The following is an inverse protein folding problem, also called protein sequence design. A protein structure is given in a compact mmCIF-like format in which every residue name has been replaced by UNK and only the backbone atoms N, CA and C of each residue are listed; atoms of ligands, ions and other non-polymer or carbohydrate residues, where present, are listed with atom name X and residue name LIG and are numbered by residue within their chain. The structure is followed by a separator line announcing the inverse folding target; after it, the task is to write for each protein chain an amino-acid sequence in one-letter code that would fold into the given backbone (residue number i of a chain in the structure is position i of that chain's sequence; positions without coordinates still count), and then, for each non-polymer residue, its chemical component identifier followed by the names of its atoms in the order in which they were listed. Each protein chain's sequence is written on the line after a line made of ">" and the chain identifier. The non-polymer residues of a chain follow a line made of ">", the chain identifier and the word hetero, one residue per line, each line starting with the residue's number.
data_IF_440318002081
#
_entry.id   IF_440318002081
#
_cell.length_a   1.000
_cell.length_b   1.000
_cell.length_c   1.000
_cell.angle_alpha   90.00
_cell.angle_beta   90.00
_cell.angle_gamma   90.00
#
_symmetry.space_group_name_H-M   'P 1'
#
loop_
_entity.id
_entity.type
_entity.pdbx_description
1 polymer ?
#
# COMPACT_ATOMS: atom_id res chain seq x y z
N UNK A 1 16.60 8.05 -21.34
CA UNK A 1 17.57 9.00 -21.38
C UNK A 1 17.59 9.75 -19.82
N UNK A 2 18.39 10.15 -19.19
CA UNK A 2 19.17 10.46 -17.98
C UNK A 2 17.87 11.52 -17.49
N UNK A 3 17.64 11.14 -15.95
CA UNK A 3 16.42 12.29 -15.33
C UNK A 3 17.25 13.26 -15.49
N UNK A 4 16.56 14.93 -16.04
CA UNK A 4 17.15 16.25 -15.52
C UNK A 4 17.39 16.39 -14.50
N UNK A 5 18.60 17.01 -13.80
CA UNK A 5 19.10 17.38 -12.32
C UNK A 5 18.34 18.16 -11.53
N UNK A 6 17.90 17.35 -10.63
CA UNK A 6 16.94 18.09 -10.08
C UNK A 6 17.36 19.73 -9.34
N UNK A 7 16.98 20.51 -9.16
CA UNK A 7 17.46 22.03 -9.31
C UNK A 7 17.43 21.73 -7.62
N UNK A 8 19.25 22.59 -6.98
CA UNK A 8 19.41 21.96 -5.71
C UNK A 8 18.05 23.35 -4.60
N UNK A 9 17.69 22.95 -4.08
CA UNK A 9 17.00 23.30 -2.94
C UNK A 9 17.55 24.32 -2.02
N UNK A 10 17.07 25.30 -1.58
CA UNK A 10 18.07 26.27 -0.98
C UNK A 10 19.10 25.97 0.22
N UNK A 11 20.20 26.09 -0.29
CA UNK A 11 21.31 25.30 0.87
C UNK A 11 21.40 26.38 1.84
N UNK A 12 20.62 26.61 3.01
CA UNK A 12 20.66 27.46 4.02
C UNK A 12 20.37 26.43 5.56
N UNK A 13 21.16 26.22 6.44
CA UNK A 13 21.45 25.92 7.60
C UNK A 13 20.07 25.89 8.44
N UNK A 14 19.35 27.53 8.04
CA UNK A 14 18.26 27.59 8.60
C UNK A 14 16.51 27.27 8.13
N UNK A 15 17.06 26.44 7.26
CA UNK A 15 15.76 25.96 6.40
C UNK A 15 15.59 24.54 7.16
N UNK A 16 16.51 24.43 8.21
CA UNK A 16 15.91 22.91 9.22
C UNK A 16 15.04 23.59 9.64
N UNK A 17 14.90 24.74 10.15
CA UNK A 17 13.99 24.70 11.38
C UNK A 17 12.44 24.68 10.62
N UNK A 18 11.84 23.76 11.60
CA UNK A 18 10.19 23.24 11.67
C UNK A 18 10.01 22.32 10.88
N UNK A 19 11.46 21.29 10.05
CA UNK A 19 11.73 20.09 9.43
C UNK A 19 11.70 19.17 10.31
N UNK A 20 10.75 17.80 10.22
CA UNK A 20 10.49 16.88 11.39
C UNK A 20 12.14 15.88 10.48
N UNK A 21 13.07 15.21 11.91
CA UNK A 21 13.96 14.82 11.38
C UNK A 21 13.86 13.32 11.45
N UNK A 22 14.19 12.86 10.17
CA UNK A 22 13.60 11.82 9.42
C UNK A 22 14.36 10.03 10.52
N UNK A 23 13.69 9.38 10.69
CA UNK A 23 14.03 7.83 10.77
C UNK A 23 14.85 7.12 10.03
N UNK A 24 15.53 6.43 10.64
CA UNK A 24 15.93 5.38 9.55
C UNK A 24 17.31 5.48 8.71
N UNK A 25 18.40 6.33 8.71
CA UNK A 25 19.31 6.99 8.16
C UNK A 25 20.51 6.48 9.31
N UNK A 26 21.86 6.84 8.43
CA UNK A 26 22.91 6.74 9.07
C UNK A 26 23.75 7.94 8.85
N UNK A 27 24.92 8.70 9.21
CA UNK A 27 25.47 9.38 8.79
C UNK A 27 26.62 8.93 8.49
N UNK A 28 27.40 9.41 7.37
CA UNK A 28 28.53 9.19 6.61
C UNK A 28 29.48 10.36 7.07
N UNK A 29 30.78 10.12 6.40
CA UNK A 29 31.68 10.89 6.56
C UNK A 29 31.75 12.16 5.92
N UNK A 30 31.59 13.23 5.87
CA UNK A 30 31.59 14.98 5.02
C UNK A 30 29.99 15.09 4.77
N UNK A 31 29.59 14.78 5.64
CA UNK A 31 28.18 15.54 5.86
C UNK A 31 27.26 14.04 4.66
N UNK A 32 27.40 13.46 4.27
CA UNK A 32 26.81 12.14 3.48
C UNK A 32 25.84 11.28 4.55
N UNK A 33 24.64 11.30 3.88
CA UNK A 33 23.80 10.53 4.10
C UNK A 33 23.25 9.27 3.88
N UNK A 34 23.43 8.05 4.56
CA UNK A 34 22.62 6.83 4.14
C UNK A 34 21.11 6.55 4.18
N UNK A 35 20.62 6.73 4.01
CA UNK A 35 19.24 6.17 4.47
C UNK A 35 18.86 5.32 3.70
N UNK A 36 18.10 4.25 5.32
CA UNK A 36 18.06 3.01 5.00
C UNK A 36 16.57 2.81 5.64
N UNK A 37 15.44 3.41 5.21
CA UNK A 37 14.21 3.00 4.95
C UNK A 37 13.57 2.11 4.26
N UNK A 38 14.17 2.18 2.89
CA UNK A 38 13.32 1.62 1.66
C UNK A 38 14.60 1.12 0.55
N UNK A 39 14.73 -0.09 0.23
CA UNK A 39 15.33 -0.53 -0.45
C UNK A 39 16.24 -0.49 -1.84
N UNK A 40 15.97 1.03 -1.96
CA UNK A 40 16.25 2.29 -2.48
C UNK A 40 17.68 2.65 -1.94
N UNK A 41 17.97 2.52 -0.75
CA UNK A 41 19.05 2.75 0.04
C UNK A 41 20.26 3.88 -0.35
N UNK A 42 19.47 5.24 -0.71
CA UNK A 42 19.95 6.28 -1.22
C UNK A 42 21.00 6.74 -0.57
N UNK A 43 22.19 7.05 -0.97
CA UNK A 43 23.05 8.12 -0.66
C UNK A 43 23.08 9.10 -0.67
N UNK A 44 22.53 10.42 -0.20
CA UNK A 44 22.80 11.94 0.01
C UNK A 44 23.23 12.55 0.34
N UNK A 45 24.52 13.47 -0.14
CA UNK A 45 24.92 14.58 -0.11
C UNK A 45 24.09 15.43 0.53
N UNK A 46 25.37 16.73 1.09
CA UNK A 46 24.05 17.47 1.26
C UNK A 46 23.18 18.04 0.37
N UNK A 47 22.32 18.79 0.62
CA UNK A 47 21.35 19.39 0.35
C UNK A 47 20.35 17.92 -0.93
N UNK A 48 20.82 17.03 -1.20
CA UNK A 48 20.62 16.29 -1.73
C UNK A 48 19.09 15.46 -1.77
N UNK A 49 18.01 15.33 -2.54
CA UNK A 49 16.71 14.69 -2.09
C UNK A 49 17.01 13.19 -2.55
N UNK A 50 16.42 12.31 -1.89
CA UNK A 50 16.09 11.36 -1.76
C UNK A 50 15.01 11.05 -3.33
N UNK A 51 15.06 9.19 -4.34
CA UNK A 51 14.08 9.00 -4.96
C UNK A 51 12.70 9.24 -4.58
N UNK A 52 12.55 9.13 -3.48
CA UNK A 52 11.36 9.39 -2.85
C UNK A 52 10.86 10.98 -3.03
N UNK A 53 11.50 11.84 -3.38
CA UNK A 53 11.28 13.03 -3.58
C UNK A 53 10.76 13.96 -2.20
N UNK A 54 10.60 13.41 -1.03
CA UNK A 54 10.48 13.69 0.51
C UNK A 54 11.34 13.64 1.39
N UNK A 55 12.40 12.64 1.43
CA UNK A 55 13.54 12.70 2.34
C UNK A 55 14.68 13.62 1.87
N UNK A 56 15.14 14.39 2.44
CA UNK A 56 16.22 15.69 1.97
C UNK A 56 17.42 15.53 3.53
N UNK A 57 18.30 15.14 2.79
CA UNK A 57 19.56 15.53 3.36
C UNK A 57 20.01 17.07 3.68
N UNK A 58 20.08 17.95 5.16
CA UNK A 58 20.92 18.96 5.35
C UNK A 58 21.42 19.18 6.70
N UNK A 59 22.89 19.33 6.55
CA UNK A 59 24.18 19.15 7.34
C UNK A 59 24.17 17.76 7.50
N UNK A 60 24.16 16.74 6.95
CA UNK A 60 24.28 15.62 7.87
C UNK A 60 23.43 14.64 8.21
N UNK A 61 22.09 15.57 8.28
CA UNK A 61 20.80 15.38 9.27
C UNK A 61 19.61 14.86 7.63
N UNK A 62 19.13 13.86 7.72
CA UNK A 62 18.35 13.57 6.90
C UNK A 62 16.89 13.82 7.37
N UNK A 63 15.81 14.47 6.84
CA UNK A 63 14.23 15.68 6.81
C UNK A 63 13.13 14.74 6.21
N UNK A 64 11.83 14.80 6.24
CA UNK A 64 11.09 14.13 6.19
C UNK A 64 9.98 15.53 5.58
N UNK A 65 10.37 15.72 4.50
CA UNK A 65 9.81 17.24 4.07
C UNK A 65 8.39 16.77 3.82
N UNK A 66 7.80 15.83 4.21
CA UNK A 66 6.13 15.48 3.60
C UNK A 66 5.26 15.38 4.79
N UNK A 67 6.14 15.62 6.18
CA UNK A 67 5.88 15.58 7.25
C UNK A 67 4.43 16.32 8.02
N UNK A 68 3.27 15.79 7.91
CA UNK A 68 2.03 17.18 8.27
C UNK A 68 1.17 17.28 7.20
N UNK A 69 2.14 17.08 5.66
CA UNK A 69 1.38 18.13 4.31
C UNK A 69 0.88 16.56 3.56
N UNK A 70 -0.63 16.69 3.95
CA UNK A 70 -1.59 16.21 3.34
C UNK A 70 -1.91 16.25 2.34
N UNK A 71 -1.65 15.57 0.97
CA UNK A 71 -1.87 15.38 -0.59
C UNK A 71 -3.64 15.45 -0.83
N UNK A 72 -3.93 14.74 0.25
CA UNK A 72 -5.04 13.97 -0.17
C UNK A 72 -5.49 13.32 1.42
N UNK A 73 -7.02 13.82 1.77
CA UNK A 73 -7.67 12.95 3.12
C UNK A 73 -8.94 12.97 2.21
N UNK A 74 -9.75 11.56 2.90
CA UNK A 74 -11.01 11.37 2.01
C UNK A 74 -11.74 10.29 3.26
N UNK A 75 -12.97 10.23 3.34
CA UNK A 75 -13.79 9.17 4.21
C UNK A 75 -14.04 8.22 3.37
N UNK A 76 -13.31 7.03 3.10
CA UNK A 76 -13.72 5.91 1.65
C UNK A 76 -14.58 4.60 2.64
N UNK A 77 -15.17 3.94 1.74
CA UNK A 77 -15.48 2.41 2.14
C UNK A 77 -14.01 1.45 2.09
N UNK A 78 -13.62 0.72 3.66
CA UNK A 78 -12.78 -0.01 3.53
C UNK A 78 -12.49 -1.06 2.22
N UNK A 79 -13.68 -1.61 1.72
CA UNK A 79 -13.61 -1.98 0.74
C UNK A 79 -13.18 -1.56 -0.63
N UNK A 80 -12.96 -0.10 -0.72
CA UNK A 80 -11.77 0.67 -1.95
C UNK A 80 -11.11 0.44 -1.59
N UNK A 81 -10.49 0.23 -0.47
CA UNK A 81 -8.55 -0.05 -0.11
C UNK A 81 -8.22 -1.49 -0.62
N UNK A 82 -8.66 -1.93 -1.49
CA UNK A 82 -9.73 -3.38 -1.44
C UNK A 82 -8.89 -4.13 -0.07
N UNK A 83 -9.63 -3.96 1.18
CA UNK A 83 -9.80 -4.62 2.22
C UNK A 83 -10.74 -5.47 2.62
N UNK A 84 -11.27 -7.00 2.11
CA UNK A 84 -12.36 -7.62 1.81
C UNK A 84 -12.56 -8.14 3.73
N UNK A 85 -11.79 -8.41 4.31
CA UNK A 85 -11.47 -8.85 5.37
C UNK A 85 -11.38 -8.20 6.67
N UNK A 86 -10.92 -7.13 6.50
CA UNK A 86 -11.42 -6.10 7.53
C UNK A 86 -12.00 -5.66 7.87
N UNK A 87 -13.00 -5.24 8.97
CA UNK A 87 -14.29 -4.75 9.20
C UNK A 87 -15.23 -4.13 7.93
N UNK A 88 -15.96 -5.16 7.25
CA UNK A 88 -16.65 -4.86 6.26
C UNK A 88 -17.56 -3.83 6.57
N UNK A 89 -18.11 -2.75 5.25
CA UNK A 89 -18.78 -1.94 5.62
C UNK A 89 -18.85 -1.18 6.22
N UNK A 90 -17.89 -0.96 6.50
CA UNK A 90 -16.95 0.49 7.55
C UNK A 90 -16.48 1.30 6.65
N UNK A 91 -16.14 2.52 7.70
CA UNK A 91 -15.76 3.65 6.91
C UNK A 91 -14.09 3.43 7.29
N UNK A 92 -13.35 3.99 6.26
CA UNK A 92 -12.08 4.35 6.65
C UNK A 92 -11.45 5.92 6.67
N UNK A 93 -10.95 6.59 6.98
CA UNK A 93 -10.31 8.25 7.25
C UNK A 93 -8.68 8.20 6.18
N UNK A 94 -9.12 8.10 4.87
CA UNK A 94 -7.96 7.73 4.02
C UNK A 94 -6.94 8.97 3.69
N UNK A 95 -5.77 8.77 4.43
CA UNK A 95 -4.64 9.88 3.81
C UNK A 95 -3.79 9.53 3.28
N UNK A 96 -3.54 10.37 2.93
CA UNK A 96 -1.48 10.46 2.14
C UNK A 96 -1.05 12.02 1.85
N UNK A 97 0.46 11.70 1.94
CA UNK A 97 1.40 12.56 1.85
C UNK A 97 1.68 12.82 0.14
N UNK A 98 2.33 13.40 -0.11
CA UNK A 98 3.55 13.97 -1.32
C UNK A 98 4.48 12.90 -1.71
N UNK A 99 5.06 11.92 -2.78
CA UNK A 99 5.79 11.56 -3.18
C UNK A 99 5.80 10.00 -3.39
N UNK A 100 6.74 8.90 -3.41
CA UNK A 100 6.82 7.33 -3.56
C UNK A 100 7.98 7.13 -3.88
N UNK A 101 8.27 5.99 -3.06
CA UNK A 101 9.68 5.28 -3.52
C UNK A 101 9.75 4.59 -4.85
N UNK A 102 8.85 4.51 -5.53
CA UNK A 102 8.81 3.87 -7.02
C UNK A 102 8.33 4.63 -7.98
N UNK A 103 8.70 4.50 -9.38
CA UNK A 103 8.39 5.16 -10.20
C UNK A 103 7.53 4.67 -11.31
N UNK A 104 6.43 3.77 -10.71
CA UNK A 104 5.35 3.09 -11.86
C UNK A 104 4.88 4.10 -13.41
N UNK A 105 5.22 3.26 -14.26
CA UNK A 105 4.88 4.07 -15.36
C UNK A 105 3.08 4.18 -15.41
N UNK A 106 2.59 2.80 -14.61
CA UNK A 106 1.02 2.71 -14.57
C UNK A 106 0.25 3.67 -13.77
N UNK A 107 0.94 4.64 -13.03
CA UNK A 107 0.34 4.30 -11.52
C UNK A 107 -0.75 5.27 -11.37
N UNK A 108 -1.63 5.28 -10.85
CA UNK A 108 -3.28 5.78 -10.86
C UNK A 108 -3.43 7.15 -10.71
N UNK A 109 -2.08 7.31 -8.86
CA UNK A 109 -2.40 8.49 -8.22
C UNK A 109 -1.09 9.63 -8.47
N UNK A 110 -0.40 9.22 -9.78
CA UNK A 110 0.59 9.72 -9.97
C UNK A 110 1.02 11.28 -9.94
N UNK A 111 0.10 11.84 -9.92
CA UNK A 111 -0.25 13.66 -9.49
C UNK A 111 0.69 13.84 -8.19
N UNK A 112 0.40 13.05 -7.44
CA UNK A 112 0.68 13.22 -5.54
C UNK A 112 1.90 12.02 -5.92
N UNK A 113 1.94 10.84 -6.46
CA UNK A 113 2.78 10.26 -5.70
C UNK A 113 4.31 10.11 -6.35
N UNK A 114 4.42 11.36 -7.84
CA UNK A 114 5.71 11.33 -8.80
C UNK A 114 5.62 12.95 -8.39
N UNK A 115 5.40 13.33 -7.43
CA UNK A 115 5.35 15.11 -6.89
C UNK A 115 6.18 15.40 -5.74
N UNK A 116 7.04 16.43 -5.75
CA UNK A 116 7.74 17.23 -4.65
C UNK A 116 6.65 17.72 -4.05
N UNK A 117 7.03 17.65 -2.56
CA UNK A 117 5.70 18.52 -1.65
C UNK A 117 5.54 20.07 -1.92
N UNK A 118 6.30 20.75 -2.68
CA UNK A 118 5.78 22.06 -3.21
C UNK A 118 5.10 21.85 -4.70
N UNK A 119 5.55 20.92 -5.12
CA UNK A 119 4.20 21.04 -6.84
C UNK A 119 2.97 20.48 -6.63
N UNK A 120 2.50 20.23 -5.44
CA UNK A 120 1.15 19.86 -5.43
C UNK A 120 0.60 20.36 -4.22
N UNK A 121 -0.65 20.72 -4.20
CA UNK A 121 -1.57 21.27 -2.93
C UNK A 121 -1.69 20.73 -2.05
N UNK A 122 -1.01 20.78 -0.51
CA UNK A 122 -0.95 19.86 0.34
C UNK A 122 -2.03 20.71 1.80
N UNK A 123 -2.59 20.56 2.62
CA UNK A 123 -3.28 20.89 3.98
C UNK A 123 -2.18 20.60 4.99
N UNK A 124 -1.80 21.19 5.75
CA UNK A 124 -0.95 21.29 6.92
C UNK A 124 -1.96 20.75 7.82
N UNK A 125 -2.03 19.33 8.39
CA UNK A 125 -2.47 18.48 9.64
C UNK A 125 -1.27 17.85 10.38
N UNK A 126 -1.59 18.10 11.68
CA UNK A 126 -0.71 17.43 12.89
C UNK A 126 -1.15 16.12 13.08
N UNK A 127 -0.85 14.86 13.59
CA UNK A 127 -0.78 13.74 13.88
C UNK A 127 -2.12 13.36 14.64
N UNK A 128 -2.44 14.52 15.53
CA UNK A 128 -3.82 15.02 16.31
C UNK A 128 -5.36 15.17 15.47
N UNK A 129 -4.81 16.10 14.75
CA UNK A 129 -6.01 16.77 13.53
C UNK A 129 -6.22 15.68 12.91
N UNK A 130 -5.59 15.15 12.38
CA UNK A 130 -5.91 13.55 11.27
C UNK A 130 -6.73 12.62 12.48
N UNK A 131 -6.51 12.22 13.46
CA UNK A 131 -7.40 10.85 14.34
C UNK A 131 -8.39 12.12 14.98
N UNK A 132 -8.13 13.25 14.87
CA UNK A 132 -9.51 13.91 15.51
C UNK A 132 -10.65 14.23 14.20
N UNK A 133 -9.94 14.07 12.99
CA UNK A 133 -10.95 14.08 12.07
C UNK A 133 -11.74 12.56 11.62
N UNK A 134 -10.67 11.98 11.45
CA UNK A 134 -11.07 10.65 11.91
C UNK A 134 -12.33 9.95 12.79
N UNK A 135 -12.32 10.60 13.93
CA UNK A 135 -13.22 10.63 14.89
C UNK A 135 -14.12 10.87 14.55
N UNK A 136 -14.48 12.47 13.97
CA UNK A 136 -15.12 13.53 13.94
C UNK A 136 -16.08 12.88 12.82
N UNK A 137 -15.34 12.20 11.76
CA UNK A 137 -16.54 11.64 10.60
C UNK A 137 -16.71 9.97 11.08
N UNK A 138 -16.45 9.94 12.15
CA UNK A 138 -17.15 8.38 12.35
C UNK A 138 -16.19 7.40 11.45
N UNK A 139 -15.38 7.22 11.31
CA UNK A 139 -14.55 6.45 10.82
C UNK A 139 -13.98 5.27 11.55
N UNK A 140 -14.01 4.55 11.36
CA UNK A 140 -13.64 2.87 12.15
C UNK A 140 -12.15 2.86 12.65
N UNK A 141 -11.38 3.35 10.94
CA UNK A 141 -10.05 2.99 10.47
C UNK A 141 -9.45 4.10 10.31
N UNK A 142 -8.27 4.02 10.26
CA UNK A 142 -7.57 5.29 9.67
C UNK A 142 -6.48 4.38 8.42
N UNK A 143 -6.48 5.22 7.19
CA UNK A 143 -5.81 4.26 6.09
C UNK A 143 -4.87 4.95 5.33
N UNK A 144 -3.77 4.72 5.53
CA UNK A 144 -2.34 5.13 4.91
C UNK A 144 -2.35 4.48 3.44
N UNK A 145 -2.39 5.63 2.24
CA UNK A 145 -3.05 5.46 1.57
C UNK A 145 -2.48 5.97 0.09
N UNK A 146 -3.04 5.69 -1.23
CA UNK A 146 -2.98 6.87 -2.32
C UNK A 146 -1.28 6.48 -3.20
N UNK A 147 -0.70 7.16 -2.43
CA UNK A 147 0.43 7.62 -2.82
C UNK A 147 1.22 6.12 -2.21
N UNK A 148 2.56 6.44 -1.42
CA UNK A 148 3.78 5.44 -0.81
C UNK A 148 3.32 5.80 0.84
N UNK A 149 2.94 4.69 1.69
CA UNK A 149 2.90 5.61 3.14
C UNK A 149 4.51 5.28 3.84
N UNK A 150 5.10 4.08 3.07
CA UNK A 150 6.43 3.99 3.12
C UNK A 150 7.27 5.35 3.60
N UNK A 151 7.13 6.21 2.72
CA UNK A 151 7.84 7.38 2.23
C UNK A 151 7.78 8.58 3.66
N UNK A 152 6.67 8.56 4.14
CA UNK A 152 5.85 9.29 5.57
C UNK A 152 6.39 8.35 6.42
N UNK A 153 6.59 7.65 6.72
CA UNK A 153 7.02 6.58 7.61
C UNK A 153 6.45 7.41 9.07
N UNK A 154 7.41 8.01 9.59
CA UNK A 154 7.31 8.97 10.92
C UNK A 154 5.93 9.31 11.17
N UNK A 155 5.47 10.35 10.23
CA UNK A 155 4.06 10.78 10.31
C UNK A 155 2.99 9.65 10.15
N UNK A 156 2.71 8.96 9.45
CA UNK A 156 2.27 7.23 9.95
C UNK A 156 2.35 6.51 10.81
N UNK A 157 3.63 6.59 11.61
CA UNK A 157 4.18 6.15 13.61
C UNK A 157 3.17 7.13 13.99
N UNK A 158 3.55 8.24 13.93
CA UNK A 158 3.14 8.91 15.18
C UNK A 158 1.32 9.19 15.18
N UNK A 159 0.78 9.13 13.96
CA UNK A 159 -1.06 8.95 13.88
C UNK A 159 -1.11 7.65 14.31
N UNK A 160 -0.46 6.36 14.05
CA UNK A 160 -0.84 5.33 14.42
C UNK A 160 -1.09 4.84 15.83
N UNK A 161 0.09 5.67 16.98
CA UNK A 161 -0.02 5.37 17.95
C UNK A 161 -1.28 6.37 18.82
N UNK A 162 -1.53 7.44 18.15
CA UNK A 162 -2.95 7.99 18.78
C UNK A 162 -4.11 7.53 18.28
N UNK A 163 -4.11 7.10 16.93
CA UNK A 163 -5.09 6.07 16.73
C UNK A 163 -5.37 5.00 17.54
N UNK A 164 -4.60 4.30 18.31
CA UNK A 164 -4.90 3.21 18.68
C UNK A 164 -5.50 3.62 20.57
N UNK A 165 -4.68 4.68 20.79
CA UNK A 165 -5.42 5.45 22.10
C UNK A 165 -6.93 5.94 21.30
N UNK A 166 -7.40 6.02 20.47
CA UNK A 166 -8.46 5.98 20.10
C UNK A 166 -9.63 5.02 19.72
N UNK A 167 -8.76 4.09 19.68
CA UNK A 167 -9.64 2.63 19.93
C UNK A 167 -10.05 2.35 18.32
N UNK A 168 -9.06 3.50 17.32
CA UNK A 168 -9.48 3.32 15.54
C UNK A 168 -7.92 1.96 15.14
N UNK A 169 -8.44 1.39 14.38
CA UNK A 169 -8.19 0.71 13.43
C UNK A 169 -6.79 1.36 12.59
N UNK A 170 -5.95 1.05 12.33
CA UNK A 170 -4.90 1.05 11.53
C UNK A 170 -4.47 -0.01 10.34
N UNK A 171 -4.72 1.08 8.67
CA UNK A 171 -4.62 0.03 7.93
C UNK A 171 -3.36 0.83 6.63
N UNK A 172 -2.78 0.18 6.35
CA UNK A 172 -0.97 0.60 5.63
C UNK A 172 -1.67 -0.31 4.42
N UNK A 173 -2.14 0.55 3.08
CA UNK A 173 -1.90 0.47 1.41
C UNK A 173 -0.76 1.14 0.78
N UNK A 174 -0.05 -0.41 1.10
CA UNK A 174 1.51 0.12 -0.04
C UNK A 174 2.07 -1.00 -0.71
N UNK A 175 3.14 -0.69 -1.68
CA UNK A 175 3.57 -1.58 -2.37
C UNK A 175 4.44 -2.44 -1.96
N UNK A 176 4.43 -2.65 -0.58
CA UNK A 176 5.54 -3.22 0.59
C UNK A 176 7.23 -3.30 0.10
N UNK A 177 7.23 -2.09 -0.87
CA UNK A 177 8.76 -1.60 -1.16
C UNK A 177 9.90 -0.44 0.17
N UNK A 178 9.69 -1.51 1.37
CA UNK A 178 10.23 -0.71 2.85
C UNK A 178 10.91 -2.09 2.69
N UNK A 179 12.38 -1.66 4.22
CA UNK A 179 13.33 -2.53 4.29
C UNK A 179 12.87 -3.49 5.76
N UNK A 180 13.16 -4.79 6.16
CA UNK A 180 13.00 -5.66 7.45
C UNK A 180 13.12 -4.35 8.68
N UNK A 181 14.04 -3.58 8.65
CA UNK A 181 13.90 -3.53 10.09
C UNK A 181 12.76 -2.57 10.58
N UNK A 182 13.10 -1.21 9.55
CA UNK A 182 11.83 -0.11 9.30
C UNK A 182 10.35 -0.63 9.35
N UNK A 183 9.87 -1.73 8.69
CA UNK A 183 8.92 -2.95 8.70
C UNK A 183 8.60 -3.32 9.97
N UNK A 184 9.73 -4.22 10.68
CA UNK A 184 9.59 -4.76 12.03
C UNK A 184 8.89 -3.83 13.05
N UNK A 185 9.28 -2.99 13.55
CA UNK A 185 9.69 -1.33 13.89
C UNK A 185 7.84 -0.71 13.78
N UNK A 186 7.22 -1.06 12.82
CA UNK A 186 6.23 -0.66 12.29
C UNK A 186 4.84 -1.19 12.89
N UNK A 187 5.71 -2.26 12.44
CA UNK A 187 3.76 -3.63 13.10
C UNK A 187 3.30 -3.36 13.83
N UNK A 188 3.92 -3.35 14.87
CA UNK A 188 3.37 -3.22 16.42
C UNK A 188 1.94 -2.70 16.31
N UNK A 189 2.12 -1.26 15.59
CA UNK A 189 1.36 0.02 15.80
C UNK A 189 0.58 -0.05 14.51
N UNK A 190 0.11 -1.72 13.77
CA UNK A 190 -0.58 -1.14 12.79
C UNK A 190 -1.71 -2.87 12.54
N UNK A 191 -2.96 -2.71 12.07
CA UNK A 191 -4.02 -3.89 12.56
C UNK A 191 -4.30 -4.89 10.89
N UNK A 192 -3.67 -4.12 10.13
CA UNK A 192 -4.16 -4.52 8.68
C UNK A 192 -2.84 -4.08 7.60
N UNK A 193 -2.69 -4.93 6.94
CA UNK A 193 -1.75 -4.15 5.37
C UNK A 193 -1.90 -5.04 4.82
N UNK A 194 -2.16 -3.84 3.26
CA UNK A 194 -2.20 -4.50 1.73
C UNK A 194 -1.36 -4.10 1.01
N UNK A 195 -0.91 -5.14 0.91
CA UNK A 195 0.27 -5.44 -0.31
C UNK A 195 0.02 -5.19 -1.86
N UNK A 196 0.10 -4.14 -2.58
CA UNK A 196 -0.05 -3.92 -3.75
C UNK A 196 1.05 -4.53 -4.85
N UNK A 197 1.57 -5.76 -4.34
CA UNK A 197 2.05 -6.65 -5.35
C UNK A 197 2.12 -6.58 -7.10
N UNK A 198 2.96 -5.83 -7.19
CA UNK A 198 2.91 -5.60 -9.01
C UNK A 198 3.43 -6.70 -9.79
N UNK A 199 3.76 -7.59 -10.04
CA UNK A 199 4.07 -8.80 -10.87
C UNK A 199 4.99 -9.97 -10.09
N UNK A 200 4.97 -11.13 -10.20
CA UNK A 200 5.61 -12.22 -9.82
C UNK A 200 7.51 -12.03 -11.07
N UNK A 201 7.30 -11.53 -11.80
CA UNK A 201 8.59 -11.54 -13.19
C UNK A 201 9.04 -10.39 -12.29
N UNK A 202 10.55 -10.23 -12.24
CA UNK A 202 11.44 -9.53 -11.95
C UNK A 202 11.67 -7.96 -12.64
N UNK A 203 11.80 -8.71 -13.66
CA UNK A 203 11.45 -7.44 -15.04
C UNK A 203 10.68 -6.37 -14.81
N UNK A 204 9.11 -6.73 -14.87
CA UNK A 204 8.55 -6.20 -14.34
C UNK A 204 8.57 -4.66 -12.99
N UNK A 205 9.31 -5.86 -12.07
CA UNK A 205 9.55 -4.24 -11.23
C UNK A 205 10.57 -3.44 -11.92
N UNK A 206 11.80 -3.88 -12.58
CA UNK A 206 12.68 -2.88 -12.87
C UNK A 206 12.40 -2.41 -13.92
N UNK A 207 11.44 -2.13 -15.06
CA UNK A 207 11.29 -1.36 -16.16
C UNK A 207 9.99 -0.81 -15.69
N UNK A 208 9.25 -1.36 -15.20
CA UNK A 208 7.74 -0.84 -15.11
C UNK A 208 7.68 0.05 -13.91
N UNK A 209 8.47 -0.15 -12.78
CA UNK A 209 8.02 0.43 -11.21
C UNK A 209 9.07 1.22 -10.94
N UNK A 210 10.79 0.73 -11.54
CA UNK A 210 11.92 1.46 -11.06
C UNK A 210 12.51 0.81 -9.40
N UNK A 211 11.71 -0.27 -9.10
CA UNK A 211 11.99 -0.95 -8.13
C UNK A 211 12.77 -2.56 -8.21
N UNK A 212 12.17 -3.63 -7.02
CA UNK A 212 12.60 -4.62 -7.82
C UNK A 212 11.83 -5.72 -6.56
N UNK A 213 11.58 -6.48 -7.17
CA UNK A 213 10.71 -7.78 -6.29
C UNK A 213 11.05 -8.15 -5.13
N UNK A 214 11.91 -8.72 -5.15
CA UNK A 214 12.72 -9.64 -3.88
C UNK A 214 12.46 -9.45 -2.52
N UNK A 215 12.62 -7.51 -2.10
CA UNK A 215 12.10 -6.98 -1.03
C UNK A 215 11.07 -7.44 -0.46
N UNK A 216 9.87 -7.00 -1.52
CA UNK A 216 8.89 -7.02 -1.54
C UNK A 216 8.09 -8.54 -0.87
N UNK A 217 8.43 -9.33 -1.90
CA UNK A 217 8.36 -10.79 -0.97
C UNK A 217 8.91 -10.91 0.29
N UNK A 218 9.79 -10.46 0.42
CA UNK A 218 10.43 -10.51 1.98
C UNK A 218 9.54 -9.76 2.91
N UNK A 219 9.42 -8.93 2.38
CA UNK A 219 8.26 -7.44 3.57
C UNK A 219 6.45 -8.52 3.27
N UNK A 220 6.06 -8.81 2.61
CA UNK A 220 4.97 -10.01 2.58
C UNK A 220 5.13 -10.72 3.95
N UNK A 221 6.34 -11.73 3.46
CA UNK A 221 6.68 -12.64 4.76
C UNK A 221 6.87 -12.45 6.24
N UNK A 222 7.34 -11.22 6.63
CA UNK A 222 7.69 -10.52 7.60
C UNK A 222 6.54 -10.11 7.85
N UNK A 223 5.44 -9.83 7.31
CA UNK A 223 3.64 -8.86 7.98
C UNK A 223 3.30 -10.46 8.09
N UNK A 224 3.16 -11.23 7.68
CA UNK A 224 2.09 -12.51 7.89
C UNK A 224 3.15 -13.25 8.93
N UNK A 225 3.96 -13.07 9.38
CA UNK A 225 4.97 -13.75 10.57
C UNK A 225 4.73 -12.97 11.72
N UNK A 226 4.43 -11.47 11.65
CA UNK A 226 4.30 -10.49 12.71
C UNK A 226 2.59 -10.92 13.37
N UNK A 227 2.10 -11.70 12.48
CA UNK A 227 0.05 -12.12 12.92
C UNK A 227 -0.50 -10.50 12.33
N UNK A 228 -0.27 -9.37 11.80
CA UNK A 228 -0.85 -8.10 11.12
C UNK A 228 -1.40 -9.08 9.83
N UNK A 229 -2.43 -8.97 10.01
CA UNK A 229 -3.53 -9.23 9.00
C UNK A 229 -3.24 -8.91 7.45
N UNK A 230 -2.50 -9.65 6.45
CA UNK A 230 -2.53 -9.13 5.62
C UNK A 230 -3.46 -9.80 4.06
N UNK A 231 -3.27 -8.51 3.46
CA UNK A 231 -4.28 -8.64 2.03
C UNK A 231 -3.36 -8.59 0.95
N UNK A 232 -3.37 -8.85 -0.02
CA UNK A 232 -2.47 -8.85 -1.36
C UNK A 232 -3.41 -8.79 -2.61
N UNK A 233 -3.02 -7.64 -3.00
CA UNK A 233 -3.55 -6.57 -5.12
C UNK A 233 -2.75 -6.72 -6.08
N UNK A 234 -2.68 -7.45 -6.93
CA UNK A 234 -2.33 -7.55 -8.37
C UNK A 234 -2.87 -7.02 -8.94
N UNK A 235 -2.17 -5.86 -9.62
CA UNK A 235 -2.78 -4.93 -10.93
C UNK A 235 -2.47 -5.85 -12.12
N UNK A 236 -2.94 -6.75 -12.94
CA UNK A 236 -3.01 -7.18 -14.01
C UNK A 236 -2.57 -5.98 -15.13
N UNK A 237 -1.79 -5.92 -15.55
CA UNK A 237 -1.52 -5.22 -16.91
C UNK A 237 -0.99 -6.22 -17.97
N UNK A 238 -2.13 -5.62 -19.01
CA UNK A 238 -1.86 -6.32 -20.23
C UNK A 238 -0.64 -6.55 -20.86
N UNK A 239 -0.41 -7.81 -21.51
CA UNK A 239 0.86 -8.22 -22.29
C UNK A 239 1.82 -8.14 -21.18
N UNK A 240 1.98 -8.10 -20.11
CA UNK A 240 3.24 -7.46 -19.05
C UNK A 240 3.19 -8.49 -18.03
N UNK A 241 1.75 -8.88 -17.02
CA UNK A 241 2.34 -9.39 -15.96
C UNK A 241 0.94 -10.55 -15.82
N UNK A 242 0.27 -10.90 -17.21
CA UNK A 242 -1.34 -11.21 -16.91
C UNK A 242 -1.27 -12.58 -17.66
N UNK A 243 0.26 -12.52 -18.23
CA UNK A 243 0.16 -14.83 -18.55
C UNK A 243 -0.51 -15.52 -16.98
N UNK A 244 -0.80 -16.74 -18.11
CA UNK A 244 -1.65 -17.78 -16.87
C UNK A 244 -0.54 -17.87 -16.25
N UNK A 245 0.98 -18.24 -16.65
CA UNK A 245 1.93 -18.83 -15.84
C UNK A 245 2.30 -17.57 -14.76
N UNK A 246 2.35 -16.37 -15.04
CA UNK A 246 2.71 -15.59 -14.01
C UNK A 246 1.97 -15.17 -12.39
N UNK A 247 0.33 -15.48 -13.32
CA UNK A 247 -0.72 -15.59 -12.46
C UNK A 247 -0.31 -17.36 -11.60
N UNK A 248 -0.18 -18.26 -12.11
CA UNK A 248 0.10 -19.65 -11.56
C UNK A 248 1.05 -19.18 -10.43
N UNK A 249 2.25 -18.68 -10.85
CA UNK A 249 3.59 -18.80 -9.74
C UNK A 249 3.07 -17.79 -9.52
N UNK A 250 2.63 -16.62 -8.86
CA UNK A 250 2.28 -15.72 -8.29
C UNK A 250 1.36 -16.65 -7.10
N UNK A 251 0.65 -17.45 -7.39
CA UNK A 251 -0.42 -18.04 -6.78
C UNK A 251 0.01 -19.15 -5.35
N UNK A 252 1.01 -20.20 -6.58
CA UNK A 252 1.94 -21.35 -5.64
C UNK A 252 3.14 -19.81 -4.54
N UNK A 253 3.50 -19.21 -4.85
CA UNK A 253 4.14 -18.75 -4.08
C UNK A 253 3.28 -18.12 -2.39
N UNK A 254 2.43 -17.52 -2.94
CA UNK A 254 1.51 -16.74 -1.42
C UNK A 254 0.98 -18.33 -1.05
N UNK A 255 0.63 -19.02 -1.72
CA UNK A 255 0.05 -20.39 -0.96
C UNK A 255 0.95 -21.22 0.24
N UNK A 256 2.39 -21.40 -0.87
CA UNK A 256 3.69 -21.77 -0.18
C UNK A 256 3.81 -21.11 0.99
N UNK A 257 4.13 -19.66 0.71
CA UNK A 257 5.00 -19.08 1.78
C UNK A 257 4.05 -17.86 2.65
N UNK A 258 3.22 -18.15 2.42
CA UNK A 258 2.01 -17.09 3.19
C UNK A 258 1.06 -17.89 4.05
N UNK A 259 0.47 -18.62 3.09
CA UNK A 259 -0.73 -19.77 3.34
C UNK A 259 -1.90 -19.31 2.17
N UNK A 260 -2.41 -20.53 2.33
CA UNK A 260 -3.74 -20.85 2.05
C UNK A 260 -4.74 -19.61 2.17
N UNK A 261 -4.91 -19.07 3.10
CA UNK A 261 -6.14 -18.32 3.52
C UNK A 261 -5.49 -17.16 3.42
N UNK A 262 -4.61 -16.30 2.70
CA UNK A 262 -4.27 -14.57 2.80
C UNK A 262 -5.46 -14.49 1.13
N UNK A 263 -6.07 -13.08 1.39
CA UNK A 263 -6.62 -12.93 0.27
C UNK A 263 -6.15 -12.37 -0.64
N UNK A 264 -5.91 -12.87 -1.92
CA UNK A 264 -5.43 -12.24 -3.06
C UNK A 264 -6.63 -11.24 -3.78
N UNK A 265 -6.56 -10.09 -4.24
CA UNK A 265 -7.35 -9.57 -5.47
C UNK A 265 -6.58 -9.21 -6.51
N UNK A 266 -7.12 -9.70 -7.61
CA UNK A 266 -6.56 -9.62 -8.76
C UNK A 266 -7.51 -7.80 -9.66
N UNK A 267 -6.70 -6.98 -10.05
CA UNK A 267 -7.31 -5.74 -10.48
C UNK A 267 -6.91 -5.62 -11.68
N UNK A 268 -8.13 -4.91 -12.69
CA UNK A 268 -8.24 -4.40 -13.70
C UNK A 268 -7.49 -3.28 -14.31
N UNK A 269 -6.17 -3.45 -15.37
CA UNK A 269 -5.49 -2.36 -15.28
C UNK A 269 -6.60 -1.54 -16.48
N UNK A 270 -6.04 -0.02 -16.00
CA UNK A 270 -6.73 1.33 -17.35
C UNK A 270 -5.34 2.51 -17.66
N UNK A 271 -5.24 2.43 -19.15
CA UNK A 271 -4.54 3.15 -19.50
C UNK A 271 -3.84 4.25 -18.24
N UNK A 272 -2.71 4.97 -17.67
CA UNK A 272 -2.65 6.03 -17.01
C UNK A 272 -1.13 6.10 -16.99
N UNK A 273 -1.28 7.99 -16.53
CA UNK A 273 0.24 8.61 -16.55
C UNK A 273 1.25 8.02 -17.69
N UNK A 274 2.55 6.95 -17.56
CA UNK A 274 3.41 6.99 -18.65
C UNK A 274 2.82 5.33 -19.89
N UNK A 275 2.09 5.14 -18.98
CA UNK A 275 1.88 3.50 -19.43
C UNK A 275 0.35 3.65 -20.62
N UNK A 276 -0.13 4.85 -21.25
CA UNK A 276 -1.55 4.63 -22.67
C UNK A 276 -1.43 4.39 -23.72
N UNK A 277 -0.02 3.37 -23.99
CA UNK A 277 -0.36 2.66 -25.08
C UNK A 277 -0.10 1.42 -25.31
N UNK A 278 -0.76 0.80 -24.23
CA UNK A 278 -1.81 -0.60 -23.63
C UNK A 278 -3.09 -0.58 -23.96
N UNK A 279 -4.14 -1.26 -24.31
CA UNK A 279 -5.44 -1.33 -23.54
C UNK A 279 -5.90 -1.78 -22.28
N UNK A 280 -6.88 -1.16 -21.95
CA UNK A 280 -7.40 -1.90 -20.76
C UNK A 280 -7.22 -3.26 -20.74
N UNK A 281 -7.04 -3.94 -19.44
CA UNK A 281 -7.02 -5.31 -19.25
C UNK A 281 -8.70 -5.80 -19.83
N UNK A 282 -8.80 -6.98 -20.36
CA UNK A 282 -9.71 -7.52 -20.57
C UNK A 282 -10.97 -8.18 -19.68
N UNK A 283 -11.92 -8.22 -19.29
CA UNK A 283 -12.42 -8.78 -18.04
C UNK A 283 -12.05 -10.41 -17.17
N UNK A 284 -12.47 -10.61 -19.10
CA UNK A 284 -12.20 -12.82 -19.15
C UNK A 284 -10.70 -12.88 -18.71
N UNK A 285 -9.61 -11.92 -18.99
CA UNK A 285 -8.40 -11.89 -18.36
C UNK A 285 -8.13 -12.41 -16.47
N UNK A 286 -8.89 -11.28 -15.78
CA UNK A 286 -9.43 -10.89 -14.21
C UNK A 286 -9.70 -11.87 -14.11
N UNK A 287 -10.92 -12.70 -15.06
CA UNK A 287 -12.01 -13.86 -14.19
C UNK A 287 -11.28 -14.91 -14.19
N UNK A 288 -10.23 -14.91 -14.94
CA UNK A 288 -9.81 -16.23 -15.71
C UNK A 288 -7.99 -16.51 -14.66
N UNK A 289 -7.72 -15.33 -14.29
CA UNK A 289 -6.85 -15.22 -13.39
C UNK A 289 -7.19 -15.21 -11.71
N UNK A 290 -8.29 -15.15 -11.93
CA UNK A 290 -9.36 -15.62 -10.26
C UNK A 290 -9.60 -17.41 -10.29
N UNK A 291 -10.07 -17.62 -11.50
CA UNK A 291 -10.03 -18.99 -11.48
C UNK A 291 -8.26 -20.04 -11.20
N UNK A 292 -7.05 -19.56 -11.94
CA UNK A 292 -6.20 -20.06 -11.73
C UNK A 292 -5.73 -20.20 -10.52
N UNK A 293 -6.12 -19.23 -9.69
CA UNK A 293 -5.55 -19.08 -8.46
C UNK A 293 -6.61 -19.47 -7.38
N UNK A 294 -7.27 -19.86 -7.57
CA UNK A 294 -8.50 -21.03 -6.90
C UNK A 294 -7.86 -21.98 -7.03
N UNK A 295 -7.67 -22.57 -8.20
CA UNK A 295 -7.56 -24.16 -8.70
C UNK A 295 -6.24 -24.29 -8.34
N UNK A 296 -5.00 -23.42 -8.18
CA UNK A 296 -3.99 -23.99 -7.55
C UNK A 296 -4.53 -23.88 -5.91
N UNK A 297 -5.02 -23.52 -5.38
CA UNK A 297 -6.24 -23.86 -3.69
C UNK A 297 -5.61 -23.09 -3.18
N UNK A 298 -5.87 -21.69 -3.58
CA UNK A 298 -6.22 -20.06 -2.61
C UNK A 298 -7.46 -20.12 -2.15
N UNK A 299 -7.73 -19.96 -0.71
CA UNK A 299 -9.35 -19.59 -0.25
C UNK A 299 -10.27 -18.45 -0.85
N UNK A 300 -9.62 -17.46 -1.03
CA UNK A 300 -10.19 -16.41 -0.53
C UNK A 300 -9.56 -15.34 -2.32
N UNK A 301 -10.14 -15.35 -3.49
CA UNK A 301 -9.43 -14.58 -4.32
C UNK A 301 -10.61 -13.85 -5.39
N UNK A 302 -10.09 -12.66 -4.88
CA UNK A 302 -11.19 -11.39 -5.63
C UNK A 302 -10.67 -11.14 -6.62
N UNK A 303 -11.71 -10.00 -7.61
CA UNK A 303 -11.27 -9.42 -8.57
C UNK A 303 -11.91 -7.90 -8.02
N UNK A 304 -10.92 -6.96 -8.65
CA UNK A 304 -11.33 -5.94 -8.94
C UNK A 304 -11.59 -4.64 -10.28
N UNK A 305 -11.94 -3.52 -10.08
CA UNK A 305 -12.22 -2.84 -11.31
C UNK A 305 -12.69 -3.38 -12.55
N UNK A 306 -13.79 -4.01 -12.25
CA UNK A 306 -14.44 -4.96 -13.39
C UNK A 306 -16.15 -4.48 -13.03
N UNK A 307 -16.45 -4.50 -14.38
CA UNK A 307 -18.16 -4.45 -14.09
C UNK A 307 -18.99 -5.82 -13.09
N UNK A 308 -18.28 -6.72 -13.21
CA UNK A 308 -18.97 -8.17 -13.27
C UNK A 308 -19.11 -7.85 -11.45
N UNK A 309 -20.22 -8.93 -11.17
CA UNK A 309 -20.32 -8.84 -9.83
C UNK A 309 -19.73 -10.30 -9.00
N UNK A 310 -19.01 -10.80 -10.29
CA UNK A 310 -17.86 -12.28 -10.11
C UNK A 310 -16.69 -11.98 -9.35
N UNK A 311 -16.64 -12.37 -7.73
CA UNK A 311 -15.26 -12.07 -7.32
C UNK A 311 -15.65 -11.08 -6.01
N UNK A 312 -16.31 -10.40 -6.53
CA UNK A 312 -16.72 -9.39 -5.51
C UNK A 312 -17.04 -9.74 -3.27
N UNK A 313 -17.45 -11.35 -3.88
CA UNK A 313 -18.27 -11.29 -2.42
C UNK A 313 -17.38 -12.32 -1.74
N UNK A 314 -17.38 -12.65 -0.19
CA UNK A 314 -16.62 -13.69 0.25
C UNK A 314 -17.48 -15.20 0.34
N UNK A 315 -17.05 -16.10 0.10
CA UNK A 315 -17.28 -17.22 0.12
C UNK A 315 -17.14 -18.13 1.28
N UNK A 316 -17.60 -19.07 2.09
CA UNK A 316 -17.51 -20.23 2.69
C UNK A 316 -16.77 -20.60 1.88
N UNK A 317 -15.15 -21.78 2.33
CA UNK A 317 -14.17 -22.67 1.78
C UNK A 317 -15.35 -24.13 2.10
N UNK A 318 -16.19 -24.02 3.02
CA UNK A 318 -16.45 -25.44 3.42
C UNK A 318 -17.54 -25.92 2.62
N UNK A 319 -18.88 -24.49 2.43
CA UNK A 319 -20.22 -24.25 1.83
C UNK A 319 -19.96 -24.30 0.20
N UNK A 320 -19.25 -23.36 -0.15
CA UNK A 320 -19.12 -22.63 -1.34
C UNK A 320 -20.07 -21.44 -1.36
N UNK A 321 -20.96 -21.10 0.06
CA UNK A 321 -22.24 -20.22 -0.10
C UNK A 321 -21.45 -18.56 0.27
N UNK A 322 -22.09 -17.76 -0.40
CA UNK A 322 -21.78 -16.70 0.18
C UNK A 322 -22.10 -16.10 1.55
N UNK A 323 -21.28 -15.71 2.10
CA UNK A 323 -20.92 -15.26 3.72
C UNK A 323 -20.94 -13.64 3.77
N UNK A 324 -20.44 -12.77 3.17
CA UNK A 324 -19.95 -11.59 2.92
C UNK A 324 -20.81 -10.94 1.35
N UNK A 325 -21.86 -10.87 1.04
CA UNK A 325 -22.16 -10.53 -0.11
C UNK A 325 -22.15 -9.06 -0.61
N UNK A 326 -21.28 -8.45 -1.55
CA UNK A 326 -20.89 -7.39 -2.14
C UNK A 326 -21.72 -6.73 -3.41
N UNK A 327 -21.70 -5.34 -3.65
CA UNK A 327 -21.65 -5.07 -4.85
C UNK A 327 -21.00 -3.95 -5.43
N UNK A 328 -19.43 -4.30 -6.10
CA UNK A 328 -18.47 -2.86 -5.75
C UNK A 328 -18.17 -2.68 -4.07
N UNK A 329 -17.96 -1.12 -4.06
CA UNK A 329 -17.77 -1.16 -2.74
C UNK A 329 -18.83 -1.11 -1.25
N UNK A 330 -20.04 -1.58 -1.81
CA UNK A 330 -21.07 -1.75 -0.97
C UNK A 330 -21.46 -3.18 -0.37
N UNK A 331 -21.18 -3.49 0.81
CA UNK A 331 -21.57 -4.65 1.48
C UNK A 331 -23.22 -4.52 1.74
N UNK A 332 -23.62 -5.29 1.13
CA UNK A 332 -25.08 -5.63 1.02
C UNK A 332 -25.76 -6.97 2.28
N UNK A 333 -24.80 -8.05 2.05
CA UNK A 333 -25.15 -8.59 3.60
C UNK A 333 -23.79 -9.14 3.62
N UNK A 334 -24.17 -9.03 5.38
CA UNK A 334 -22.94 -9.84 6.62
C UNK A 334 -23.17 -11.01 7.19
N UNK A 335 -23.29 -12.33 6.98
CA UNK A 335 -24.09 -13.18 7.68
C UNK A 335 -22.40 -13.88 8.85
N UNK A 336 -21.38 -13.01 8.85
CA UNK A 336 -20.48 -13.75 10.07
C UNK A 336 -21.17 -13.31 11.32
N UNK A 337 -20.73 -13.85 11.82
CA UNK A 337 -20.94 -13.56 13.75
C UNK A 337 -19.46 -14.10 14.14
N UNK A 338 -18.44 -13.15 14.75
CA UNK A 338 -17.48 -12.65 15.33
C UNK A 338 -16.31 -13.59 14.05
N UNK A 339 -16.67 -13.33 12.82
CA UNK A 339 -15.78 -14.22 11.71
C UNK A 339 -16.10 -15.80 11.54
N UNK A 340 -17.16 -16.44 12.39
CA UNK A 340 -17.88 -17.73 12.13
C UNK A 340 -19.01 -18.06 10.88
N UNK A 341 -18.72 -18.31 9.83
CA UNK A 341 -20.04 -18.26 8.80
C UNK A 341 -21.21 -19.39 9.18
N UNK A 342 -22.32 -19.24 8.83
CA UNK A 342 -23.51 -20.29 9.40
C UNK A 342 -23.03 -21.37 8.87
N UNK A 343 -22.30 -22.06 8.33
CA UNK A 343 -21.63 -23.29 8.06
C UNK A 343 -20.99 -24.17 9.32
N UNK A 344 -20.17 -23.03 10.02
CA UNK A 344 -19.86 -23.17 11.10
C UNK A 344 -17.65 -23.48 10.86
N UNK A 345 -18.01 -22.73 9.12
CA UNK A 345 -16.82 -21.86 9.02
C UNK A 345 -15.90 -20.99 9.61
N UNK A 346 -15.08 -21.01 10.21
CA UNK A 346 -14.04 -19.89 10.44
C UNK A 346 -13.57 -19.08 9.53
N UNK A 347 -13.76 -17.63 9.21
CA UNK A 347 -13.09 -17.04 8.03
C UNK A 347 -12.30 -16.19 8.70
N UNK A 348 -10.76 -15.83 8.09
CA UNK A 348 -9.95 -15.29 9.06
C UNK A 348 -9.99 -13.66 8.42
N UNK A 349 -9.79 -13.15 9.26
CA UNK A 349 -9.57 -11.86 9.44
C UNK A 349 -10.13 -10.97 10.11
N UNK A 350 -10.09 -9.59 10.39
CA UNK A 350 -10.30 -8.36 11.23
C UNK A 350 -11.71 -8.22 11.22
N UNK A 351 -13.15 -8.54 12.24
CA UNK A 351 -13.91 -8.79 12.12
C UNK A 351 -14.52 -7.51 12.71
N UNK A 352 -13.62 -7.34 13.73
CA UNK A 352 -14.13 -6.01 15.53
C UNK A 352 -12.73 -4.96 15.48
#
# INVERSE_FOLDING_TARGET
>A
QAAAPVPPGPSNPDAAAGLHEAMWYERLAGDLVHCTLCPNNCRLPDGQIGLCRVRKNIGGKLYALSYGALAAAHVDPVEKKPFYHVLPGSRAYSIATPGCNLRCLFCQNWEISQAFPWQVRTTSASPQDVVADAVRSGSQSIAFTYSEPTIFYEYMLDIAKLAREKGLKTLVVSAGYINPEPLKALLPFIDAYKVDFKAFNPEFYTNLTGGSRDPVLEAMKIIRASGVWLEIVNLLVTGQNDSEDEVRQLARWVKENLGDDVPLHFSRFHPMHKLQNLPPTPVETVLRARRIALAEGLKYVYTGNIPAAEGDSTRSPRSGQIVIERKGYFVLRNDLQDGVAPDGERIPGLWQ
#
